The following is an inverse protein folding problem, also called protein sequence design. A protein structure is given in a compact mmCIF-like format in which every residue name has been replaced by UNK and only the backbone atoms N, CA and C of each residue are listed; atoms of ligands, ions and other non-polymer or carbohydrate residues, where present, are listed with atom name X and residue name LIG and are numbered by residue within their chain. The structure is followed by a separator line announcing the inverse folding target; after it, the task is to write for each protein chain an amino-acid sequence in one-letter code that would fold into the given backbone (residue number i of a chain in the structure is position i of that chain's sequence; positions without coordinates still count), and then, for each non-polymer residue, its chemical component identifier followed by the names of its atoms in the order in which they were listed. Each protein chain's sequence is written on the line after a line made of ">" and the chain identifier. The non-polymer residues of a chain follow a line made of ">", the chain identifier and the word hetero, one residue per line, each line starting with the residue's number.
data_IF_248882034856
#
_entry.id   IF_248882034856
#
_cell.length_a   1.000
_cell.length_b   1.000
_cell.length_c   1.000
_cell.angle_alpha   90.00
_cell.angle_beta   90.00
_cell.angle_gamma   90.00
#
_symmetry.space_group_name_H-M   'P 1'
#
loop_
_entity.id
_entity.type
_entity.pdbx_description
1 polymer ?
#
# COMPACT_ATOMS: atom_id res chain seq x y z
N UNK A 1 3.11 -6.12 -9.97
CA UNK A 1 3.01 -5.52 -8.31
C UNK A 1 1.82 -4.58 -8.28
N UNK A 2 1.00 -5.01 -6.80
CA UNK A 2 -0.53 -3.96 -6.63
C UNK A 2 0.22 -2.73 -6.25
N UNK A 3 -0.65 -1.59 -6.81
CA UNK A 3 0.14 -0.24 -6.96
C UNK A 3 -0.91 0.47 -5.72
N UNK A 4 -1.80 -0.59 -4.62
CA UNK A 4 -2.27 -0.18 -3.54
C UNK A 4 -1.66 -0.20 -2.13
N UNK A 5 -1.62 1.14 -1.73
CA UNK A 5 -1.31 1.13 -0.20
C UNK A 5 -1.89 1.99 0.70
N UNK A 6 -2.10 1.53 1.99
CA UNK A 6 -2.92 2.07 2.83
C UNK A 6 -2.49 1.73 4.22
N UNK A 7 -2.77 3.52 5.22
CA UNK A 7 -2.09 3.58 6.56
C UNK A 7 -3.87 3.04 7.63
N UNK A 8 -4.73 2.37 6.81
CA UNK A 8 -5.51 1.81 7.71
C UNK A 8 -5.61 0.75 8.04
N UNK A 9 -5.18 -0.33 9.19
CA UNK A 9 -4.74 -1.62 9.24
C UNK A 9 -6.09 -2.30 9.74
N UNK A 10 -6.90 -1.92 9.77
CA UNK A 10 -8.72 -2.15 9.67
C UNK A 10 -9.31 -2.16 8.32
N UNK A 11 -9.05 -2.18 7.21
CA UNK A 11 -9.62 -2.12 6.11
C UNK A 11 -8.84 -3.32 5.40
N UNK A 12 -8.24 -4.01 6.17
CA UNK A 12 -7.47 -5.32 5.27
C UNK A 12 -7.60 -6.31 5.81
N UNK A 13 -8.20 -7.31 4.97
CA UNK A 13 -8.92 -8.78 5.38
C UNK A 13 -7.65 -9.51 4.73
N UNK A 14 -7.64 -10.75 5.56
CA UNK A 14 -6.15 -11.28 5.03
C UNK A 14 -4.95 -11.46 5.03
N UNK A 15 -4.63 -10.08 6.02
CA UNK A 15 -3.45 -9.22 6.54
C UNK A 15 -2.46 -10.67 6.57
N UNK A 16 -1.52 -10.50 6.20
CA UNK A 16 -0.18 -10.92 6.44
C UNK A 16 0.98 -9.96 7.28
N UNK A 17 1.21 -10.04 8.42
CA UNK A 17 2.39 -9.17 9.06
C UNK A 17 3.54 -9.70 8.88
N UNK A 18 4.51 -8.58 8.03
CA UNK A 18 5.74 -9.32 6.97
C UNK A 18 6.12 -7.85 6.84
N UNK A 19 7.82 -7.44 7.22
CA UNK A 19 8.61 -6.64 7.00
C UNK A 19 8.44 -6.93 5.49
N UNK A 20 8.15 -5.97 4.47
CA UNK A 20 8.67 -6.07 3.53
C UNK A 20 9.43 -5.21 2.64
N UNK A 21 9.82 -3.47 3.67
CA UNK A 21 10.75 -2.84 2.99
C UNK A 21 9.95 -1.64 3.83
N UNK A 22 10.88 -0.22 3.31
CA UNK A 22 10.72 0.94 3.99
C UNK A 22 10.41 1.75 2.36
N UNK A 23 9.36 2.78 2.69
CA UNK A 23 9.59 3.54 1.69
C UNK A 23 9.79 5.00 1.64
N UNK A 24 10.57 5.66 0.89
CA UNK A 24 10.57 7.03 0.90
C UNK A 24 9.86 8.50 0.45
N UNK A 25 8.92 8.93 1.04
CA UNK A 25 8.35 10.27 0.79
C UNK A 25 9.02 11.14 -0.06
N UNK A 26 8.34 12.31 -1.17
CA UNK A 26 9.14 12.98 -1.36
C UNK A 26 9.54 14.00 -0.74
N UNK A 27 9.17 14.00 0.61
CA UNK A 27 9.53 15.09 2.07
C UNK A 27 11.02 14.46 2.58
N UNK A 28 11.41 13.70 1.77
CA UNK A 28 12.40 12.60 2.83
C UNK A 28 12.12 11.82 3.89
N UNK A 29 10.93 12.22 4.25
CA UNK A 29 10.23 11.28 5.14
C UNK A 29 10.03 9.15 5.13
N UNK A 30 10.38 8.82 5.70
CA UNK A 30 10.27 7.11 5.65
C UNK A 30 9.10 6.56 6.16
N UNK A 31 8.47 5.55 5.65
CA UNK A 31 7.62 4.77 6.33
C UNK A 31 8.09 2.90 6.21
N UNK A 32 7.58 2.71 7.03
CA UNK A 32 7.85 0.75 7.18
C UNK A 32 6.31 0.04 6.26
N UNK A 33 6.67 -0.77 5.32
CA UNK A 33 5.85 -1.88 4.82
C UNK A 33 5.78 -2.71 5.75
N UNK A 34 4.56 -2.90 6.80
CA UNK A 34 4.40 -3.58 7.87
C UNK A 34 3.42 -5.06 7.66
N UNK A 35 3.23 -5.04 6.11
CA UNK A 35 2.38 -6.37 5.39
C UNK A 35 1.72 -5.84 4.00
N UNK A 36 0.73 -6.85 4.46
CA UNK A 36 -0.41 -6.75 2.81
C UNK A 36 -1.27 -7.52 3.28
N UNK A 37 -2.61 -7.37 2.75
CA UNK A 37 -3.73 -8.02 2.83
C UNK A 37 -4.77 -7.52 2.20
N UNK A 38 -5.89 -7.62 1.88
CA UNK A 38 -6.70 -7.53 0.70
C UNK A 38 -8.15 -6.50 1.24
N UNK A 39 -8.25 -5.17 0.26
CA UNK A 39 -9.96 -4.92 0.87
C UNK A 39 -10.78 -5.16 0.20
N UNK A 40 -11.98 -5.50 0.55
CA UNK A 40 -13.41 -5.96 0.31
C UNK A 40 -14.42 -4.78 -0.17
N UNK A 41 -14.50 -4.08 -0.73
CA UNK A 41 -15.69 -3.30 -1.36
C UNK A 41 -16.57 -3.63 -2.22
N UNK A 42 -17.67 -4.13 -1.31
CA UNK A 42 -18.90 -4.82 -1.86
C UNK A 42 -18.37 -6.13 -2.05
N UNK A 43 -18.58 -6.45 -3.51
CA UNK A 43 -18.04 -7.46 -3.97
C UNK A 43 -16.89 -7.37 -5.24
N UNK A 44 -16.35 -6.35 -4.82
CA UNK A 44 -14.53 -6.08 -5.66
C UNK A 44 -13.86 -6.17 -4.30
N UNK A 45 -12.53 -7.25 -4.90
CA UNK A 45 -11.48 -7.38 -4.09
C UNK A 45 -10.50 -7.03 -4.68
N UNK A 46 -10.20 -6.03 -3.92
CA UNK A 46 -8.32 -5.35 -4.43
C UNK A 46 -7.25 -6.29 -3.70
N UNK A 47 -6.85 -7.11 -3.94
CA UNK A 47 -5.73 -8.34 -3.22
C UNK A 47 -4.32 -7.41 -3.16
N UNK A 48 -3.69 -7.73 -2.36
CA UNK A 48 -2.02 -7.60 -1.89
C UNK A 48 -2.18 -6.14 -1.69
N UNK A 49 -2.87 -5.28 -1.03
CA UNK A 49 -2.64 -3.90 -0.85
C UNK A 49 -1.79 -3.89 0.88
N UNK A 50 -0.88 -3.47 0.30
CA UNK A 50 0.02 -3.20 1.27
C UNK A 50 -0.42 -1.90 2.52
N UNK A 51 0.23 -2.51 3.80
CA UNK A 51 -0.08 -2.24 5.13
C UNK A 51 1.27 -1.37 5.19
N UNK A 52 1.48 0.29 5.03
CA UNK A 52 2.01 1.22 5.77
C UNK A 52 2.00 1.82 7.01
N UNK A 53 2.76 1.34 7.84
CA UNK A 53 3.26 2.30 9.25
C UNK A 53 3.40 3.57 9.10
N UNK A 54 2.40 4.14 9.94
CA UNK A 54 2.76 5.50 10.20
C UNK A 54 1.72 6.25 8.75
N UNK A 55 1.67 5.76 7.83
CA UNK A 55 0.47 6.27 6.46
C UNK A 55 -0.05 7.08 7.05
N UNK A 56 -1.38 8.36 6.94
CA UNK A 56 -2.14 8.45 7.37
C UNK A 56 -3.28 8.01 6.55
N UNK A 57 -4.74 8.90 6.61
CA UNK A 57 -5.96 8.17 5.47
C UNK A 57 -5.18 8.27 4.28
N UNK A 58 -5.25 7.47 3.79
CA UNK A 58 -6.26 7.03 2.01
C UNK A 58 -5.40 5.76 1.27
N UNK A 59 -6.58 5.05 0.56
CA UNK A 59 -5.74 4.02 -0.27
C UNK A 59 -5.24 4.48 -1.31
N UNK A 60 -3.74 4.77 -1.57
CA UNK A 60 -2.98 5.35 -2.72
C UNK A 60 -2.73 4.12 -3.69
N UNK A 61 -3.22 4.55 -5.25
CA UNK A 61 -2.88 4.33 -6.55
C UNK A 61 -1.40 4.99 -6.11
N UNK A 62 -0.12 4.14 -6.08
CA UNK A 62 1.58 4.74 -6.63
C UNK A 62 1.10 4.13 -8.10
N UNK A 63 0.67 5.33 -9.05
CA UNK A 63 0.70 5.65 -10.34
C UNK A 63 2.24 6.38 -10.21
N UNK A 64 3.41 6.02 -10.51
CA UNK A 64 4.72 6.18 -10.93
C UNK A 64 4.53 6.44 -12.45
N UNK A 65 4.39 7.12 -13.13
CA UNK A 65 5.22 8.26 -14.31
C UNK A 65 5.87 7.52 -15.41
N UNK A 66 5.33 7.46 -16.54
CA UNK A 66 5.08 7.01 -17.89
C UNK A 66 6.91 6.04 -17.77
N UNK A 67 6.25 4.94 -18.52
CA UNK A 67 7.21 4.25 -19.50
C UNK A 67 7.83 5.07 -20.32
N UNK A 68 8.79 5.94 -20.29
CA UNK A 68 9.14 6.56 -21.43
C UNK A 68 10.08 5.63 -21.86
N UNK A 69 10.21 4.97 -23.04
CA UNK A 69 11.31 3.88 -23.74
C UNK A 69 10.42 3.13 -24.69
N UNK A 70 10.14 4.47 -26.03
CA UNK A 70 10.08 3.34 -27.23
C UNK A 70 11.07 4.48 -28.02
#
# INVERSE_FOLDING_TARGET
>A
MSKHMTGNRALLTNFVKKFLGTIRFGNNDFAVIAGYGDVVIRSLTIKRVYYVEGLGQNLFSVGQFCDKGL
#
